data_IF_155001520594
#
_entry.id   IF_155001520594
#
_cell.length_a   1.000
_cell.length_b   1.000
_cell.length_c   1.000
_cell.angle_alpha   90.00
_cell.angle_beta   90.00
_cell.angle_gamma   90.00
#
_symmetry.space_group_name_H-M   'P 1'
#
loop_
_entity.id
_entity.type
_entity.pdbx_description
1 polymer ?
#
# COMPACT_ATOMS: atom_id res chain seq x y z
N UNK A 1 -3.54 22.34 5.05
CA UNK A 1 -2.95 22.05 3.21
C UNK A 1 -4.11 20.89 3.60
N UNK A 2 -5.34 20.61 2.70
CA UNK A 2 -5.80 19.43 1.99
C UNK A 2 -5.09 18.99 1.17
N UNK A 3 -5.35 17.41 1.02
CA UNK A 3 -4.59 16.32 -0.06
C UNK A 3 -4.97 16.74 -1.26
N UNK A 4 -4.61 16.67 -2.00
CA UNK A 4 -5.17 16.39 -3.24
C UNK A 4 -5.55 15.56 -3.84
N UNK A 5 -6.47 14.56 -3.35
CA UNK A 5 -7.04 13.52 -3.79
C UNK A 5 -7.67 13.42 -5.44
N UNK A 6 -7.54 12.76 -6.56
CA UNK A 6 -7.97 12.17 -7.53
C UNK A 6 -8.69 11.27 -7.37
N UNK A 7 -9.89 11.50 -7.22
CA UNK A 7 -10.37 9.26 -6.77
C UNK A 7 -9.48 8.66 -6.05
N UNK A 8 -9.38 7.85 -6.08
CA UNK A 8 -8.30 6.46 -5.14
C UNK A 8 -6.84 7.05 -5.17
N UNK A 9 -6.62 7.66 -5.60
CA UNK A 9 -4.95 8.25 -5.53
C UNK A 9 -4.87 9.57 -4.68
N UNK A 10 -3.78 9.14 -3.85
CA UNK A 10 -2.82 9.98 -2.98
C UNK A 10 -1.34 10.43 -3.16
N UNK A 11 -1.43 11.69 -3.80
CA UNK A 11 -0.66 12.26 -4.36
C UNK A 11 0.43 13.02 -3.42
N UNK A 12 2.22 12.38 -2.92
CA UNK A 12 3.31 12.69 -2.40
C UNK A 12 3.77 13.42 -2.37
N UNK A 13 3.45 14.91 -2.21
CA UNK A 13 4.35 16.10 -2.64
C UNK A 13 5.41 17.04 -1.66
N UNK A 14 5.80 16.50 -0.76
CA UNK A 14 6.49 17.09 -0.16
C UNK A 14 7.03 16.14 1.16
N UNK A 15 8.43 16.32 1.84
CA UNK A 15 8.72 15.79 1.92
C UNK A 15 8.85 15.38 3.57
N UNK A 16 7.70 15.63 4.24
CA UNK A 16 7.25 15.68 5.83
C UNK A 16 6.08 14.30 5.29
N UNK A 17 5.56 14.70 4.28
CA UNK A 17 4.21 13.09 3.80
C UNK A 17 5.37 12.38 3.73
N UNK A 18 6.23 12.27 2.78
CA UNK A 18 7.17 11.39 2.45
C UNK A 18 7.44 10.26 3.89
N UNK A 19 8.05 11.35 4.43
CA UNK A 19 8.58 10.87 5.90
C UNK A 19 7.67 10.05 6.54
N UNK A 20 6.40 10.15 6.56
CA UNK A 20 5.07 9.83 7.31
C UNK A 20 5.06 8.45 6.67
N UNK A 21 4.80 8.45 5.39
CA UNK A 21 4.69 6.84 5.16
C UNK A 21 6.11 6.44 4.84
N UNK A 22 7.03 6.44 4.66
CA UNK A 22 8.39 5.71 4.73
C UNK A 22 8.11 4.88 6.19
N UNK A 23 7.54 5.09 7.20
CA UNK A 23 7.45 3.63 8.17
C UNK A 23 6.73 2.50 8.02
N UNK A 24 7.61 1.79 8.09
CA UNK A 24 6.91 0.11 7.73
C UNK A 24 5.39 -0.19 8.73
N UNK A 25 5.23 0.43 10.08
CA UNK A 25 4.37 0.04 10.32
C UNK A 25 3.00 1.10 10.09
N UNK A 26 3.08 2.36 9.69
CA UNK A 26 2.18 2.91 9.00
C UNK A 26 1.74 2.52 7.87
N UNK A 27 2.38 1.95 7.09
CA UNK A 27 2.20 1.43 5.71
C UNK A 27 1.39 0.43 6.27
N UNK A 28 1.42 -1.12 7.12
CA UNK A 28 1.08 -1.87 8.20
C UNK A 28 -0.62 -1.30 8.37
N UNK A 29 -0.47 0.09 8.46
CA UNK A 29 -1.88 0.53 9.53
C UNK A 29 -2.55 0.78 8.13
N UNK A 30 -2.05 1.40 6.66
CA UNK A 30 -2.63 1.73 5.92
C UNK A 30 -3.13 0.51 4.94
N UNK A 31 -2.20 -0.56 4.46
CA UNK A 31 -3.06 -2.04 4.27
C UNK A 31 -4.33 -2.35 4.91
N UNK A 32 -4.37 -2.30 5.81
CA UNK A 32 -5.31 -2.63 6.68
C UNK A 32 -6.64 -1.84 6.81
N UNK A 33 -6.98 -0.62 6.51
CA UNK A 33 -7.67 0.68 6.45
C UNK A 33 -8.34 0.82 5.24
N UNK A 34 -7.26 0.03 4.21
CA UNK A 34 -7.78 -0.03 2.78
C UNK A 34 -8.80 -1.03 2.45
N UNK A 35 -8.18 -1.92 2.98
CA UNK A 35 -9.37 -3.43 3.34
C UNK A 35 -11.23 -3.12 3.88
N UNK A 36 -10.60 -2.54 4.92
CA UNK A 36 -12.16 -2.22 5.60
C UNK A 36 -11.94 -1.16 6.22
N UNK A 37 -13.03 -0.35 7.16
CA UNK A 37 -12.53 0.74 8.04
C UNK A 37 -12.93 -0.18 9.50
N UNK A 38 -11.81 0.22 10.40
CA UNK A 38 -11.08 -0.26 11.48
C UNK A 38 -11.16 0.49 12.38
N UNK A 39 -11.42 0.53 13.70
CA UNK A 39 -10.62 1.03 15.24
C UNK A 39 -9.54 0.54 15.36
N UNK A 40 -8.78 1.60 16.16
CA UNK A 40 -6.89 1.33 16.46
C UNK A 40 -7.05 -0.11 16.96
N UNK A 41 -8.30 -0.55 18.02
CA UNK A 41 -8.14 -1.79 18.61
C UNK A 41 -8.23 -3.00 17.57
N UNK A 42 -9.17 -3.15 16.79
CA UNK A 42 -9.25 -3.94 15.72
C UNK A 42 -7.89 -4.24 14.94
N UNK A 43 -8.13 -2.72 14.15
CA UNK A 43 -6.51 -3.01 13.98
C UNK A 43 -5.19 -3.30 14.47
N UNK A 44 -4.91 -3.30 15.58
CA UNK A 44 -4.19 -3.60 16.36
C UNK A 44 -4.17 -5.47 16.77
N UNK A 45 -5.19 -5.97 16.83
CA UNK A 45 -5.97 -6.72 16.73
C UNK A 45 -5.10 -7.97 15.50
N UNK A 46 -5.45 -7.17 14.68
CA UNK A 46 -5.25 -7.86 12.79
C UNK A 46 -3.61 -7.90 13.01
N UNK A 47 -2.83 -6.86 13.31
CA UNK A 47 -1.59 -6.99 13.00
C UNK A 47 -0.43 -7.03 13.99
N UNK A 48 -1.53 -8.07 15.16
CA UNK A 48 -0.78 -8.85 16.08
C UNK A 48 0.18 -7.86 17.35
N UNK A 49 -0.08 -6.80 17.48
CA UNK A 49 -0.05 -5.45 18.16
C UNK A 49 -0.78 -4.75 19.30
N UNK A 50 -0.44 -4.49 20.73
CA UNK A 50 -0.98 -3.47 21.29
C UNK A 50 -1.48 -2.37 20.26
N UNK A 51 -2.94 -2.06 21.28
CA UNK A 51 -3.58 -0.98 20.82
C UNK A 51 -2.49 0.35 20.85
N UNK A 52 -2.06 0.69 22.49
CA UNK A 52 -1.13 1.52 23.04
C UNK A 52 -0.28 1.71 22.03
N UNK A 53 0.46 1.33 20.85
CA UNK A 53 1.58 1.58 20.28
C UNK A 53 1.12 2.15 18.76
N UNK A 54 -0.41 2.19 18.65
CA UNK A 54 -1.04 2.27 17.44
C UNK A 54 -1.10 4.00 17.60
N UNK A 55 -2.06 4.41 18.27
CA UNK A 55 -2.79 6.12 18.80
C UNK A 55 -1.64 6.70 17.94
N UNK A 56 -0.38 7.07 18.29
CA UNK A 56 0.63 7.88 17.75
C UNK A 56 0.90 7.63 16.09
N UNK A 57 0.84 6.50 15.38
CA UNK A 57 0.93 6.45 14.34
C UNK A 57 -0.68 7.17 13.79
N UNK A 58 -1.70 6.45 14.15
CA UNK A 58 -3.39 6.71 13.99
C UNK A 58 -3.42 8.33 13.43
N UNK A 59 -2.95 8.89 14.96
CA UNK A 59 -2.86 10.78 14.96
C UNK A 59 -1.96 11.36 13.90
N UNK A 60 -0.70 10.71 13.39
CA UNK A 60 0.22 11.44 12.59
C UNK A 60 -0.46 11.18 10.75
N UNK A 61 -1.55 9.54 10.79
CA UNK A 61 -2.14 9.58 9.48
C UNK A 61 -3.09 10.53 9.38
N UNK A 62 -3.57 10.20 10.54
CA UNK A 62 -4.71 10.97 10.37
C UNK A 62 -4.68 12.50 9.79
N UNK A 63 -3.41 12.99 10.68
CA UNK A 63 -3.00 14.23 10.63
C UNK A 63 -2.45 15.04 9.28
N UNK A 64 -2.24 13.90 8.64
CA UNK A 64 -1.35 14.34 7.41
C UNK A 64 -2.39 14.08 6.11
N UNK A 65 -3.74 13.62 7.03
CA UNK A 65 -5.04 12.87 5.66
C UNK A 65 -4.67 11.92 4.94
N UNK A 66 -3.67 11.11 5.13
CA UNK A 66 -3.91 9.65 4.38
C UNK A 66 -5.00 8.49 5.30
N UNK A 67 -6.03 8.82 6.18
CA UNK A 67 -6.58 8.14 6.93
C UNK A 67 -7.88 9.08 7.48
N UNK A 68 -9.12 9.04 7.31
CA UNK A 68 -10.00 9.74 7.87
C UNK A 68 -11.12 8.79 8.60
N UNK A 69 -11.91 9.42 9.60
CA UNK A 69 -12.82 9.04 10.61
C UNK A 69 -14.28 9.19 9.78
N UNK A 70 -14.84 7.30 9.31
CA UNK A 70 -15.87 7.42 9.18
C UNK A 70 -17.12 7.14 10.36
N UNK A 71 -16.70 6.59 11.14
CA UNK A 71 -17.87 6.43 12.32
C UNK A 71 -16.79 6.92 13.68
N UNK A 72 -18.14 7.67 14.33
CA UNK A 72 -17.71 7.74 15.97
C UNK A 72 -18.90 7.36 16.54
N UNK A 73 -18.21 6.18 18.02
CA UNK A 73 -19.76 5.98 18.84
C UNK A 73 -18.65 6.02 20.19
N UNK A 74 -19.98 6.02 20.86
CA UNK A 74 -19.61 6.00 22.54
C UNK A 74 -19.31 4.61 23.07
N UNK A 75 -18.46 4.23 23.73
CA UNK A 75 -18.26 3.05 24.33
C UNK A 75 -17.77 3.00 25.76
N UNK A 76 -19.17 3.12 26.90
CA UNK A 76 -18.74 3.84 28.20
C UNK A 76 -18.40 5.15 28.42
N UNK A 77 -17.14 5.46 28.86
CA UNK A 77 -16.85 7.01 29.32
C UNK A 77 -15.55 7.26 27.71
N UNK A 78 -15.54 6.55 26.70
CA UNK A 78 -14.72 7.00 26.09
C UNK A 78 -15.08 6.45 24.34
N UNK A 79 -14.48 8.02 23.64
CA UNK A 79 -15.00 8.05 22.14
C UNK A 79 -13.96 6.70 21.26
N UNK A 80 -14.76 5.87 20.64
CA UNK A 80 -14.12 5.26 19.79
C UNK A 80 -14.38 6.03 18.33
N UNK A 81 -13.12 5.80 17.44
CA UNK A 81 -13.42 6.00 16.44
C UNK A 81 -12.90 5.15 15.00
N UNK A 82 -13.66 4.64 14.18
CA UNK A 82 -13.53 4.27 13.05
C UNK A 82 -12.56 4.76 12.31
N UNK A 83 -11.36 4.38 11.39
CA UNK A 83 -11.04 4.81 10.31
C UNK A 83 -11.27 4.77 9.06
N UNK A 84 -10.68 5.20 7.90
CA UNK A 84 -10.41 4.66 6.66
C UNK A 84 -9.62 4.92 5.61
N UNK A 85 -8.85 4.33 5.52
CA UNK A 85 -7.63 5.25 4.22
C UNK A 85 -8.63 5.60 3.34
N UNK A 86 -7.73 7.32 2.98
CA UNK A 86 -8.03 8.11 1.77
C UNK A 86 -8.11 7.81 0.82
N UNK A 87 -6.74 7.20 0.06
CA UNK A 87 -6.61 6.27 -1.20
C UNK A 87 -6.53 5.11 -0.42
N UNK A 88 -6.64 4.20 -2.02
CA UNK A 88 -6.15 3.13 -2.28
C UNK A 88 -4.97 3.07 -2.78
N UNK A 89 -4.26 4.35 -3.60
CA UNK A 89 -2.97 3.69 -3.77
C UNK A 89 -2.10 5.67 -4.09
N UNK A 90 -1.10 5.35 -3.17
CA UNK A 90 0.11 6.07 -3.02
C UNK A 90 0.73 6.66 -4.46
N UNK A 91 1.24 7.79 -4.41
CA UNK A 91 2.08 7.69 -5.60
C UNK A 91 3.69 9.11 -4.97
N UNK A 92 4.48 8.95 -5.64
CA UNK A 92 5.23 10.12 -5.33
C UNK A 92 5.35 11.51 -6.86
N UNK A 93 4.92 12.77 -6.37
CA UNK A 93 5.20 13.57 -7.28
C UNK A 93 6.58 13.63 -8.10
N UNK A 94 6.89 13.50 -9.21
CA UNK A 94 7.79 13.53 -10.14
C UNK A 94 8.71 14.55 -9.62
N UNK A 95 8.42 15.91 -9.79
CA UNK A 95 8.86 17.12 -8.67
C UNK A 95 10.10 16.50 -7.70
N UNK A 96 9.45 15.78 -6.78
CA UNK A 96 9.86 15.45 -5.65
C UNK A 96 10.94 14.26 -5.62
N UNK A 97 10.68 13.64 -6.59
CA UNK A 97 12.35 12.40 -6.75
C UNK A 97 13.07 13.24 -6.85
N UNK A 98 12.69 14.24 -8.26
CA UNK A 98 13.82 15.27 -8.66
C UNK A 98 14.84 15.75 -7.82
N UNK A 99 13.69 16.27 -6.89
CA UNK A 99 14.71 17.21 -6.29
C UNK A 99 15.10 16.80 -4.64
N UNK A 100 14.32 15.38 -4.11
CA UNK A 100 15.04 15.03 -3.21
C UNK A 100 16.55 14.44 -2.92
N UNK A 101 17.48 15.34 -2.06
CA UNK A 101 18.65 15.31 -1.38
C UNK A 101 18.68 14.56 -0.17
N UNK A 102 19.93 13.79 0.17
CA UNK A 102 20.26 13.72 1.69
C UNK A 102 19.60 12.31 2.03
N UNK A 103 18.55 13.24 3.57
CA UNK A 103 18.05 12.79 4.00
C UNK A 103 16.12 12.63 3.70
N UNK A 104 15.77 13.35 2.51
CA UNK A 104 14.92 12.79 1.80
C UNK A 104 14.88 11.40 0.76
N UNK A 105 16.52 11.28 0.16
CA UNK A 105 16.44 9.81 -0.65
C UNK A 105 16.53 8.90 0.46
N UNK A 106 16.58 8.85 1.28
CA UNK A 106 16.59 7.81 2.78
C UNK A 106 15.62 7.17 2.74
N UNK A 107 14.28 8.59 3.05
CA UNK A 107 13.00 8.38 3.05
C UNK A 107 12.00 7.49 1.70
N UNK A 108 12.80 7.89 0.55
CA UNK A 108 12.29 6.89 -0.24
C UNK A 108 12.94 5.75 -0.74
N UNK A 109 14.41 5.74 -0.27
CA UNK A 109 14.99 4.07 -0.43
C UNK A 109 13.65 3.01 0.57
N UNK A 110 13.89 3.91 2.00
CA UNK A 110 12.93 3.19 3.29
C UNK A 110 11.62 2.94 2.60
N UNK A 111 10.68 3.69 2.14
CA UNK A 111 10.02 3.64 1.47
C UNK A 111 9.77 2.16 0.86
N UNK A 112 10.78 2.20 -0.31
CA UNK A 112 10.56 1.43 -1.67
C UNK A 112 10.94 -0.49 -0.68
N UNK A 113 11.79 -0.04 0.35
CA UNK A 113 12.40 -1.32 1.13
C UNK A 113 11.45 -2.16 1.83
N UNK A 114 10.27 -0.77 2.76
CA UNK A 114 9.27 -1.44 3.77
C UNK A 114 8.38 -1.92 2.56
N UNK A 115 7.59 -1.10 1.18
CA UNK A 115 6.66 -2.09 0.45
C UNK A 115 7.20 -3.52 0.08
N UNK A 116 8.34 -3.44 -0.55
CA UNK A 116 8.72 -4.67 -0.83
C UNK A 116 9.04 -5.43 -0.16
N UNK A 117 9.47 -5.73 1.31
CA UNK A 117 9.69 -6.49 2.53
C UNK A 117 7.78 -7.03 2.91
N UNK A 118 7.02 -6.09 3.15
CA UNK A 118 5.86 -6.05 3.64
C UNK A 118 5.01 -6.87 2.42
N UNK A 119 4.92 -6.81 1.64
CA UNK A 119 4.71 -7.56 0.20
C UNK A 119 5.47 -9.26 -0.04
N UNK A 120 6.73 -9.05 0.27
CA UNK A 120 7.42 -10.53 0.39
C UNK A 120 6.19 -11.37 1.77
N UNK A 121 6.88 -10.90 2.69
CA UNK A 121 6.07 -11.36 3.78
C UNK A 121 4.86 -11.84 3.76
N UNK A 122 3.80 -10.83 3.34
CA UNK A 122 2.35 -11.07 2.77
C UNK A 122 2.03 -12.58 2.14
N UNK A 123 3.14 -12.33 1.13
CA UNK A 123 3.26 -13.56 -0.09
C UNK A 123 3.74 -15.05 0.71
N UNK A 124 4.87 -14.83 1.18
CA UNK A 124 5.15 -15.89 2.09
C UNK A 124 4.08 -16.23 3.15
N UNK A 125 3.40 -15.91 4.20
CA UNK A 125 2.68 -15.88 4.64
C UNK A 125 1.31 -16.87 4.15
N UNK A 126 0.61 -15.81 3.39
CA UNK A 126 -0.31 -16.50 2.31
C UNK A 126 -0.39 -17.78 1.62
N UNK A 127 0.98 -18.11 1.06
CA UNK A 127 1.46 -19.52 0.54
C UNK A 127 1.60 -20.39 1.77
N UNK A 128 1.96 -20.24 2.96
CA UNK A 128 2.10 -21.06 3.71
C UNK A 128 0.94 -21.49 4.61
N UNK A 129 0.19 -20.67 4.67
CA UNK A 129 -1.41 -20.49 5.00
C UNK A 129 -2.18 -21.88 4.45
N UNK A 130 -1.86 -21.10 3.03
CA UNK A 130 -2.49 -22.42 1.87
C UNK A 130 -2.19 -23.86 1.68
N UNK A 131 -0.58 -24.20 1.98
CA UNK A 131 -0.15 -25.22 1.80
C UNK A 131 -0.02 -26.15 3.89
N UNK A 132 -0.63 -25.61 4.68
CA UNK A 132 -0.89 -25.97 5.94
C UNK A 132 -2.51 -26.13 5.65
N UNK A 133 -3.67 -25.38 5.24
CA UNK A 133 -4.98 -25.77 4.76
C UNK A 133 -4.89 -26.93 3.99
N UNK A 134 -4.27 -26.77 3.04
CA UNK A 134 -4.05 -28.32 2.17
C UNK A 134 -3.67 -29.64 2.63
N UNK A 135 -2.92 -29.54 3.54
CA UNK A 135 -1.98 -30.47 4.52
C UNK A 135 -2.89 -31.07 5.60
N UNK A 136 -4.18 -30.04 5.67
CA UNK A 136 -5.03 -30.97 6.81
C UNK A 136 -6.67 -31.20 5.87
N UNK A 137 -6.21 -31.30 4.48
CA UNK A 137 -7.60 -32.50 4.09
C UNK A 137 -8.76 -30.90 2.83
N UNK A 138 -7.89 -29.67 3.31
CA UNK A 138 -8.59 -28.67 2.69
C UNK A 138 -8.78 -28.99 1.33
N UNK A 139 -10.41 -28.60 0.42
CA UNK A 139 -10.49 -28.65 -0.75
C UNK A 139 -9.56 -27.68 -1.79
N UNK A 140 -9.34 -28.31 -2.94
CA UNK A 140 -7.61 -27.50 -3.54
C UNK A 140 -9.03 -26.58 -4.16
N UNK A 141 -9.14 -25.03 -4.47
CA UNK A 141 -9.93 -24.32 -5.55
C UNK A 141 -8.48 -23.54 -6.07
N UNK A 142 -8.61 -23.44 -7.21
CA UNK A 142 -7.88 -22.78 -8.13
C UNK A 142 -7.74 -21.05 -7.76
N UNK A 143 -6.48 -20.61 -7.13
CA UNK A 143 -6.40 -19.48 -7.35
C UNK A 143 -5.45 -19.03 -8.36
N UNK A 144 -5.38 -18.02 -9.00
CA UNK A 144 -4.32 -17.14 -9.54
C UNK A 144 -3.27 -16.22 -8.49
N UNK A 145 -1.85 -17.14 -8.88
CA UNK A 145 -0.87 -16.12 -8.00
C UNK A 145 -0.14 -16.04 -9.40
N UNK A 146 0.59 -14.76 -9.46
CA UNK A 146 1.23 -14.05 -10.53
C UNK A 146 2.07 -13.52 -9.80
N UNK A 147 3.58 -13.80 -10.18
CA UNK A 147 4.65 -13.81 -10.05
C UNK A 147 5.49 -13.75 -11.23
N UNK A 148 5.74 -12.21 -11.62
CA UNK A 148 6.87 -12.11 -12.83
C UNK A 148 7.77 -11.06 -12.24
N UNK A 149 8.88 -11.14 -12.83
CA UNK A 149 10.15 -9.99 -13.27
C UNK A 149 10.54 -10.33 -14.71
N UNK A 150 10.29 -8.80 -15.25
CA UNK A 150 11.20 -8.80 -16.70
C UNK A 150 11.84 -7.98 -16.53
N UNK A 151 12.97 -7.48 -17.41
CA UNK A 151 13.41 -6.04 -17.90
C UNK A 151 13.38 -6.15 -19.58
N UNK A 152 12.64 -5.25 -19.90
CA UNK A 152 12.97 -4.59 -21.78
C UNK A 152 13.73 -3.55 -21.82
N UNK A 153 13.86 -3.76 -23.00
CA UNK A 153 14.55 -2.34 -23.63
C UNK A 153 13.17 -1.93 -24.25
N UNK A 154 13.36 -0.69 -24.12
CA UNK A 154 11.90 -0.02 -24.57
C UNK A 154 12.15 1.16 -24.59
N UNK A 155 11.00 2.37 -25.23
CA UNK A 155 11.58 3.90 -25.47
C UNK A 155 10.81 4.83 -24.38
N UNK A 156 11.10 5.92 -24.53
CA UNK A 156 10.34 6.57 -23.28
C UNK A 156 8.77 6.28 -23.68
N UNK A 157 8.77 7.10 -24.96
CA UNK A 157 7.10 7.20 -25.34
C UNK A 157 6.13 5.69 -25.24
N UNK A 158 7.10 4.43 -24.97
CA UNK A 158 6.77 2.96 -25.22
C UNK A 158 6.14 3.48 -23.25
N UNK A 159 7.07 3.64 -22.65
CA UNK A 159 7.21 3.59 -21.21
C UNK A 159 5.74 4.14 -20.83
N UNK A 160 5.67 5.26 -21.31
CA UNK A 160 4.51 6.39 -20.93
C UNK A 160 3.01 5.58 -21.40
N UNK A 161 2.98 4.95 -22.55
CA UNK A 161 1.91 4.30 -22.79
C UNK A 161 1.49 3.32 -22.15
N UNK A 162 2.94 2.11 -21.92
CA UNK A 162 2.51 1.24 -20.61
C UNK A 162 2.10 1.17 -19.58
N UNK A 163 2.38 2.57 -18.94
CA UNK A 163 2.27 3.26 -17.52
C UNK A 163 0.64 3.89 -17.65
N UNK A 164 0.36 4.12 -18.85
CA UNK A 164 -1.17 4.56 -18.83
C UNK A 164 -2.24 3.28 -18.61
N UNK A 165 -1.76 2.47 -19.18
CA UNK A 165 -3.01 1.35 -19.64
C UNK A 165 -2.47 0.47 -17.83
N UNK A 166 -1.35 0.46 -17.54
CA UNK A 166 -0.72 0.31 -16.07
C UNK A 166 -1.59 0.82 -15.16
N UNK A 167 -1.65 1.95 -14.82
CA UNK A 167 -2.75 2.22 -14.12
C UNK A 167 -4.13 2.26 -14.17
N UNK A 168 -4.51 2.03 -15.46
CA UNK A 168 -6.02 1.44 -16.08
C UNK A 168 -6.12 0.94 -15.06
N UNK A 169 -5.25 -0.46 -15.26
CA UNK A 169 -5.69 -1.86 -14.52
C UNK A 169 -5.52 -1.79 -13.44
N UNK A 170 -4.45 -0.73 -12.08
CA UNK A 170 -4.82 -0.70 -11.10
C UNK A 170 -6.01 -0.13 -10.68
N UNK A 171 -6.47 0.51 -11.31
CA UNK A 171 -7.93 1.44 -11.09
C UNK A 171 -8.89 0.31 -11.14
N UNK A 172 -9.02 -0.61 -12.32
CA UNK A 172 -9.66 -1.69 -12.52
C UNK A 172 -10.17 -2.56 -10.95
N UNK A 173 -8.89 -3.14 -10.45
CA UNK A 173 -8.74 -3.78 -9.58
C UNK A 173 -9.08 -3.22 -8.08
N UNK A 174 -9.14 -1.91 -7.99
CA UNK A 174 -9.69 -0.71 -6.85
C UNK A 174 -11.20 -1.04 -7.29
N UNK A 175 -11.80 -1.06 -8.43
CA UNK A 175 -13.34 -1.68 -8.64
C UNK A 175 -13.48 -2.49 -8.38
N UNK A 176 -13.11 -3.83 -8.15
CA UNK A 176 -13.61 -4.93 -8.27
C UNK A 176 -13.72 -5.03 -6.47
N UNK A 177 -13.94 -4.26 -5.98
CA UNK A 177 -13.88 -4.38 -4.23
C UNK A 177 -15.51 -5.02 -4.14
N UNK A 178 -15.71 -6.06 -3.10
CA UNK A 178 -17.15 -6.24 -2.86
C UNK A 178 -17.04 -6.13 -0.86
N UNK A 179 -18.51 -5.90 -0.70
CA UNK A 179 -18.38 -5.66 0.39
C UNK A 179 -18.48 -6.32 1.53
N UNK A 180 -17.71 -6.37 3.01
CA UNK A 180 -16.84 -7.59 3.75
C UNK A 180 -18.29 -8.91 4.26
N UNK A 181 -17.36 -10.28 4.39
CA UNK A 181 -18.65 -10.75 4.57
C UNK A 181 -19.52 -11.55 2.83
N UNK A 182 -19.36 -10.97 1.80
CA UNK A 182 -19.53 -11.92 0.93
C UNK A 182 -19.40 -13.05 0.96
N UNK A 183 -20.18 -13.87 0.31
CA UNK A 183 -20.06 -15.57 0.00
C UNK A 183 -18.71 -15.72 -0.76
N UNK A 184 -17.63 -16.43 -0.54
CA UNK A 184 -16.44 -16.94 -1.55
C UNK A 184 -16.04 -15.90 -1.70
N UNK A 185 -15.79 -14.66 -1.43
CA UNK A 185 -15.05 -13.21 -1.50
C UNK A 185 -13.56 -13.83 -0.68
N UNK A 186 -12.54 -13.52 -1.43
CA UNK A 186 -11.38 -13.25 -0.53
C UNK A 186 -10.19 -12.13 -0.71
N UNK A 187 -9.60 -11.96 -0.23
CA UNK A 187 -8.39 -10.83 -0.35
C UNK A 187 -7.30 -11.09 -1.15
N UNK A 188 -7.23 -10.51 -2.06
CA UNK A 188 -6.07 -10.19 -3.15
C UNK A 188 -5.09 -9.06 -2.70
N UNK A 189 -3.82 -9.27 -2.93
CA UNK A 189 -3.26 -8.07 -2.84
C UNK A 189 -2.39 -8.36 -4.52
N UNK A 190 -2.08 -7.29 -4.40
CA UNK A 190 -1.97 -6.29 -5.79
C UNK A 190 -0.69 -5.46 -5.67
N UNK A 191 0.69 -5.97 -6.08
CA UNK A 191 2.31 -5.00 -5.91
C UNK A 191 2.47 -4.90 -7.20
N UNK A 192 2.75 -3.60 -7.67
CA UNK A 192 3.11 -3.53 -8.82
C UNK A 192 4.32 -2.37 -8.77
N UNK A 193 5.66 -2.77 -9.62
CA UNK A 193 6.48 -2.36 -9.42
C UNK A 193 7.20 -1.79 -11.15
N UNK A 194 6.95 -0.63 -11.24
CA UNK A 194 7.56 -0.18 -12.95
C UNK A 194 8.53 0.83 -12.68
N UNK A 195 9.73 1.04 -12.92
CA UNK A 195 10.55 2.00 -13.13
C UNK A 195 11.66 1.63 -14.44
N UNK A 196 12.73 2.78 -14.42
CA UNK A 196 13.44 2.89 -14.92
C UNK A 196 14.33 1.99 -14.64
N UNK A 197 15.84 0.70 -15.58
CA UNK A 197 16.61 -0.04 -14.74
C UNK A 197 17.67 0.44 -15.16
N UNK A 198 18.83 1.03 -14.01
CA UNK A 198 19.90 1.15 -14.43
C UNK A 198 21.22 0.11 -14.06
N UNK A 199 20.75 -0.81 -13.80
CA UNK A 199 21.28 -2.26 -13.36
C UNK A 199 22.27 -2.24 -14.17
N UNK A 200 21.91 -2.42 -15.58
CA UNK A 200 22.88 -2.59 -17.03
C UNK A 200 23.62 -1.10 -17.14
N UNK A 201 24.49 -1.10 -16.90
CA UNK A 201 25.41 0.13 -16.93
C UNK A 201 25.11 0.92 -18.50
N UNK A 202 24.42 0.25 -19.57
CA UNK A 202 24.84 0.68 -20.92
C UNK A 202 24.14 1.57 -20.82
N UNK A 203 23.12 1.90 -20.05
CA UNK A 203 22.57 3.03 -19.94
C UNK A 203 22.45 4.73 -19.40
N UNK A 204 23.78 4.67 -18.73
CA UNK A 204 24.23 5.57 -17.94
C UNK A 204 25.27 7.06 -18.48
N UNK A 205 25.11 6.50 -19.95
CA UNK A 205 25.86 7.97 -20.91
C UNK A 205 24.66 8.39 -21.65
N UNK A 206 23.82 8.60 -21.78
CA UNK A 206 22.83 9.30 -22.52
C UNK A 206 21.79 10.21 -21.49
N UNK A 207 22.18 10.92 -20.04
CA UNK A 207 21.31 11.56 -19.59
C UNK A 207 22.04 12.70 -19.38
#
# INVERSE_FOLDING_TARGET
MTPETAGNLFLIKDRETLKIIADPLRGQILDALQAEPLTVKQTADRLGLAASKLYYHFGLLEKYGFIHVVETRQVANMIEKTFQAVAVQLDIAPELLSTVTGEGQDSVYEMVRSTLDTTREDILRSLQARFAALGKGAVERQRCVVLNRQVCIITDEQAVKFNERLQALIQEFSELQVPAGTPEAMHYGLAVTFYPSFYYQENMQND
#
